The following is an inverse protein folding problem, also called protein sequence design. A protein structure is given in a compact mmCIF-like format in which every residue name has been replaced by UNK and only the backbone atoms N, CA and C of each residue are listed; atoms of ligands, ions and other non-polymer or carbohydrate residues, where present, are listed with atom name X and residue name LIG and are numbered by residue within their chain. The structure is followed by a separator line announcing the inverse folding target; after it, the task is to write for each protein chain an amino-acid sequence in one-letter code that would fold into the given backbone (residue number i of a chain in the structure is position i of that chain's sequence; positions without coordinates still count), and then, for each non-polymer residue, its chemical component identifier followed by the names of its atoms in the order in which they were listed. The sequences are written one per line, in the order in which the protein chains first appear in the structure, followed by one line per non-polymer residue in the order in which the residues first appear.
data_IF_421740744878
#
_entry.id   IF_421740744878
#
_cell.length_a   1.000
_cell.length_b   1.000
_cell.length_c   1.000
_cell.angle_alpha   90.00
_cell.angle_beta   90.00
_cell.angle_gamma   90.00
#
_symmetry.space_group_name_H-M   'P 1'
#
loop_
_entity.id
_entity.type
_entity.pdbx_description
1 polymer ?
#
# COMPACT_ATOMS: atom_id res chain seq x y z
N UNK A 1 -22.04 0.96 -53.23
CA UNK A 1 -21.28 1.04 -52.23
C UNK A 1 -20.93 2.34 -51.50
N UNK A 2 -21.57 2.90 -50.91
CA UNK A 2 -21.41 4.37 -50.55
C UNK A 2 -20.49 4.38 -49.69
N UNK A 3 -19.25 5.20 -49.69
CA UNK A 3 -18.35 5.26 -49.00
C UNK A 3 -18.13 6.25 -47.99
N UNK A 4 -19.04 6.09 -46.48
CA UNK A 4 -19.14 7.28 -45.54
C UNK A 4 -17.98 7.41 -44.95
N UNK A 5 -17.86 8.85 -44.61
CA UNK A 5 -17.14 9.54 -44.11
C UNK A 5 -15.69 9.79 -44.09
N UNK A 6 -14.45 11.00 -44.90
CA UNK A 6 -13.84 11.44 -44.31
C UNK A 6 -14.24 12.73 -43.46
N UNK A 7 -14.55 11.91 -41.88
CA UNK A 7 -14.55 13.46 -40.91
C UNK A 7 -14.28 13.50 -39.95
N UNK A 8 -13.23 12.79 -39.81
CA UNK A 8 -12.23 13.23 -38.80
C UNK A 8 -10.62 13.97 -39.29
N UNK A 9 -10.84 14.67 -40.14
CA UNK A 9 -10.34 15.82 -40.45
C UNK A 9 -9.71 16.89 -38.87
N UNK A 10 -8.42 16.68 -38.95
CA UNK A 10 -7.69 17.64 -38.11
C UNK A 10 -8.91 18.44 -37.19
N UNK A 11 -9.09 18.20 -35.73
CA UNK A 11 -8.83 18.86 -35.15
C UNK A 11 -7.03 19.67 -34.35
N UNK A 12 -6.51 20.75 -34.91
CA UNK A 12 -5.57 21.08 -34.68
C UNK A 12 -5.66 22.04 -33.08
N UNK A 13 -5.45 21.04 -32.07
CA UNK A 13 -5.23 21.63 -30.67
C UNK A 13 -6.01 20.51 -29.37
N UNK A 14 -6.21 19.37 -29.71
CA UNK A 14 -6.37 18.81 -29.05
C UNK A 14 -5.22 17.90 -28.08
N UNK A 15 -4.70 18.63 -26.96
CA UNK A 15 -3.98 18.07 -26.02
C UNK A 15 -4.27 16.83 -25.04
N UNK A 16 -4.74 15.82 -26.65
CA UNK A 16 -5.12 14.43 -26.28
C UNK A 16 -3.69 13.65 -25.69
N UNK A 17 -3.57 13.49 -24.09
CA UNK A 17 -2.76 12.81 -23.69
C UNK A 17 -2.58 11.20 -23.78
N UNK A 18 -1.73 10.99 -24.35
CA UNK A 18 -1.78 9.37 -24.86
C UNK A 18 -0.94 8.54 -23.50
N UNK A 19 -1.35 9.15 -22.34
CA UNK A 19 -0.42 8.21 -21.11
C UNK A 19 -0.86 6.96 -21.49
N UNK A 20 -0.51 5.94 -20.50
CA UNK A 20 -0.73 4.53 -20.48
C UNK A 20 -1.93 4.33 -19.71
N UNK A 21 -2.87 3.73 -20.47
CA UNK A 21 -4.21 3.26 -20.55
C UNK A 21 -4.63 2.83 -19.05
N UNK A 22 -3.18 1.78 -18.22
CA UNK A 22 -2.92 1.20 -17.00
C UNK A 22 -3.28 1.79 -15.84
N UNK A 23 -2.61 2.94 -16.27
CA UNK A 23 -2.02 4.06 -14.91
C UNK A 23 -2.94 5.05 -14.60
N UNK A 24 -3.64 5.57 -15.98
CA UNK A 24 -4.88 6.79 -16.41
C UNK A 24 -5.89 6.16 -16.83
N UNK A 25 -6.13 5.19 -17.04
CA UNK A 25 -7.51 4.68 -17.13
C UNK A 25 -8.32 5.06 -15.83
N UNK A 26 -9.86 5.16 -16.36
CA UNK A 26 -10.92 5.41 -15.70
C UNK A 26 -11.25 4.51 -14.59
N UNK A 27 -11.16 3.00 -14.73
CA UNK A 27 -10.57 2.17 -13.81
C UNK A 27 -9.85 2.63 -12.47
N UNK A 28 -8.92 2.93 -12.64
CA UNK A 28 -7.54 3.36 -11.48
C UNK A 28 -8.53 4.19 -10.84
N UNK A 29 -9.22 5.71 -11.09
CA UNK A 29 -9.69 6.45 -10.82
C UNK A 29 -10.27 6.27 -9.80
N UNK A 30 -11.56 5.14 -10.26
CA UNK A 30 -12.63 4.81 -9.68
C UNK A 30 -12.00 3.81 -8.46
N UNK A 31 -11.62 3.06 -8.86
CA UNK A 31 -10.03 2.03 -7.74
C UNK A 31 -10.32 3.04 -6.23
N UNK A 32 -9.18 4.26 -6.46
CA UNK A 32 -8.63 5.13 -5.79
C UNK A 32 -10.02 5.72 -4.89
N UNK A 33 -10.93 6.02 -5.43
CA UNK A 33 -11.84 7.08 -4.68
C UNK A 33 -13.04 5.93 -4.20
N UNK A 34 -13.05 4.39 -4.23
CA UNK A 34 -13.74 3.27 -3.59
C UNK A 34 -12.70 3.19 -2.69
N UNK A 35 -11.13 2.78 -3.23
CA UNK A 35 -10.58 2.63 -1.66
C UNK A 35 -10.34 4.08 -1.13
N UNK A 36 -10.42 5.00 -0.64
CA UNK A 36 -11.39 5.50 0.00
C UNK A 36 -12.49 5.76 0.78
N UNK A 37 -13.44 5.55 -0.23
CA UNK A 37 -14.87 5.56 0.43
C UNK A 37 -14.78 4.22 1.13
N UNK A 38 -14.01 3.39 1.19
CA UNK A 38 -14.56 1.92 1.78
C UNK A 38 -13.60 2.27 3.41
N UNK A 39 -12.13 2.92 3.23
CA UNK A 39 -11.95 3.26 4.90
C UNK A 39 -13.11 4.41 4.99
N UNK A 40 -13.57 5.43 4.71
CA UNK A 40 -14.31 5.64 5.18
C UNK A 40 -16.06 5.22 5.38
N UNK A 41 -16.39 4.21 4.88
CA UNK A 41 -17.31 3.25 5.51
C UNK A 41 -17.64 2.37 6.44
N UNK A 42 -16.11 1.70 6.41
CA UNK A 42 -15.41 0.77 7.51
C UNK A 42 -15.60 1.52 8.83
N UNK A 43 -15.05 2.29 8.65
CA UNK A 43 -14.66 3.71 10.40
C UNK A 43 -16.47 3.80 10.54
N UNK A 44 -16.96 4.35 10.00
CA UNK A 44 -18.36 5.22 10.24
C UNK A 44 -19.54 4.09 10.74
N UNK A 45 -19.44 2.82 10.19
CA UNK A 45 -20.20 1.68 10.61
C UNK A 45 -19.53 0.70 11.85
N UNK A 46 -18.32 0.79 11.60
CA UNK A 46 -17.38 -0.04 13.14
C UNK A 46 -17.07 -1.07 12.49
N UNK A 47 -17.34 -1.75 11.00
CA UNK A 47 -17.67 -3.24 10.58
C UNK A 47 -16.67 -3.71 11.14
N UNK A 48 -17.04 -5.21 11.43
CA UNK A 48 -15.97 -5.99 12.53
C UNK A 48 -15.51 -6.95 11.01
N UNK A 49 -14.20 -6.72 10.66
CA UNK A 49 -13.57 -6.68 9.52
C UNK A 49 -11.67 -5.78 9.10
N UNK A 50 -12.29 -4.49 9.65
CA UNK A 50 -10.87 -4.13 10.18
C UNK A 50 -9.50 -4.49 9.68
N UNK A 51 -8.87 -5.16 10.63
CA UNK A 51 -8.03 -5.98 10.77
C UNK A 51 -7.27 -6.79 9.73
N UNK A 52 -8.67 -6.90 8.53
CA UNK A 52 -8.18 -8.05 7.73
C UNK A 52 -7.98 -7.15 6.50
N UNK A 53 -8.42 -6.09 6.06
CA UNK A 53 -8.18 -5.05 5.62
C UNK A 53 -6.90 -4.51 5.56
N UNK A 54 -6.79 -4.01 7.08
CA UNK A 54 -5.46 -3.23 7.51
C UNK A 54 -4.34 -4.08 7.03
N UNK A 55 -4.30 -5.65 6.68
CA UNK A 55 -3.31 -6.20 6.21
C UNK A 55 -3.10 -6.49 4.68
N UNK A 56 -4.01 -6.81 4.00
CA UNK A 56 -4.19 -6.17 2.80
C UNK A 56 -3.27 -5.49 1.97
N UNK A 57 -4.07 -4.20 3.33
CA UNK A 57 -3.34 -2.82 2.52
C UNK A 57 -1.93 -2.63 2.61
N UNK A 58 -1.25 -3.16 3.54
CA UNK A 58 0.04 -3.38 3.79
C UNK A 58 0.89 -3.67 3.04
N UNK A 59 0.77 -5.00 2.20
CA UNK A 59 1.14 -5.44 1.04
C UNK A 59 0.98 -4.55 -0.34
N UNK A 60 -0.30 -4.40 -0.04
CA UNK A 60 -0.35 -3.49 -1.82
C UNK A 60 0.70 -2.10 -1.68
N UNK A 61 0.39 -1.59 -0.41
CA UNK A 61 1.22 0.02 -0.39
C UNK A 61 2.98 -1.08 -0.91
N UNK A 62 3.37 -1.76 0.11
CA UNK A 62 4.30 -2.28 -0.30
C UNK A 62 4.52 -2.86 -1.87
N UNK A 63 3.74 -3.43 -2.75
CA UNK A 63 3.90 -3.75 -3.56
C UNK A 63 4.24 -2.65 -4.58
N UNK A 64 3.45 -1.15 -4.60
CA UNK A 64 3.28 -0.36 -4.77
C UNK A 64 4.28 0.35 -4.88
N UNK A 65 5.34 0.60 -3.50
CA UNK A 65 6.73 1.10 -3.61
C UNK A 65 7.26 0.40 -4.31
N UNK A 66 7.39 -0.67 -4.43
CA UNK A 66 8.48 -1.24 -5.00
C UNK A 66 8.81 -1.17 -6.58
N UNK A 67 7.22 -1.14 -7.14
CA UNK A 67 7.30 -1.18 -8.70
C UNK A 67 7.49 0.62 -8.64
N UNK A 68 7.18 1.67 -8.04
CA UNK A 68 7.48 3.00 -7.74
C UNK A 68 8.96 2.88 -8.15
N UNK A 69 9.59 2.28 -7.19
CA UNK A 69 11.30 2.60 -7.35
C UNK A 69 11.76 1.97 -8.72
N UNK A 70 11.44 0.35 -8.85
CA UNK A 70 12.04 0.31 -10.28
C UNK A 70 11.09 1.29 -11.38
N UNK A 71 10.20 1.22 -11.68
CA UNK A 71 9.64 2.58 -12.65
C UNK A 71 10.86 3.37 -12.53
N UNK A 72 11.11 4.26 -11.30
CA UNK A 72 12.50 5.64 -11.19
C UNK A 72 13.13 5.16 -11.64
N UNK A 73 13.84 4.00 -11.25
CA UNK A 73 15.15 3.41 -11.30
C UNK A 73 15.62 3.11 -13.14
N UNK A 74 14.41 2.63 -13.67
CA UNK A 74 14.63 2.18 -15.15
C UNK A 74 14.55 3.71 -15.94
N UNK A 75 13.65 5.31 -15.03
CA UNK A 75 13.38 6.06 -15.98
C UNK A 75 14.70 7.08 -15.83
N UNK A 76 15.84 6.55 -15.07
CA UNK A 76 16.89 7.05 -15.28
C UNK A 76 17.36 7.28 -16.36
N UNK A 77 18.28 8.62 -17.23
CA UNK A 77 18.83 8.61 -18.83
C UNK A 77 19.60 7.88 -18.55
N UNK A 78 19.57 6.56 -18.81
CA UNK A 78 21.06 6.01 -19.84
C UNK A 78 20.99 6.51 -21.03
N UNK A 79 22.10 7.75 -20.82
CA UNK A 79 23.20 7.53 -22.45
C UNK A 79 22.41 7.71 -23.17
N UNK A 80 21.96 8.83 -23.97
CA UNK A 80 22.50 8.84 -25.86
C UNK A 80 22.85 8.37 -26.34
N UNK A 81 22.88 6.76 -26.96
CA UNK A 81 23.55 6.19 -27.69
C UNK A 81 22.30 5.28 -28.36
N UNK A 82 21.85 5.62 -29.33
CA UNK A 82 20.86 5.05 -30.56
C UNK A 82 19.33 5.85 -30.06
N UNK A 83 19.55 7.03 -31.17
CA UNK A 83 18.32 7.43 -31.61
C UNK A 83 18.11 6.84 -32.94
N UNK A 84 17.10 5.91 -32.77
CA UNK A 84 15.86 5.45 -33.78
C UNK A 84 15.29 6.58 -34.03
N UNK A 85 14.78 7.12 -34.92
CA UNK A 85 14.13 8.87 -35.36
C UNK A 85 12.30 8.20 -35.15
N UNK A 86 11.36 7.48 -34.40
CA UNK A 86 10.41 7.10 -34.53
C UNK A 86 10.29 6.54 -33.16
N UNK A 87 10.70 7.08 -31.98
CA UNK A 87 10.47 6.47 -30.60
C UNK A 87 10.04 7.56 -29.74
N UNK A 88 8.55 7.71 -29.46
CA UNK A 88 7.86 8.57 -29.07
C UNK A 88 8.83 8.38 -27.12
N UNK A 89 8.65 9.49 -26.57
CA UNK A 89 9.75 9.20 -25.55
C UNK A 89 9.08 8.51 -24.39
N UNK A 90 9.29 7.30 -24.41
CA UNK A 90 8.76 5.93 -23.40
C UNK A 90 9.87 6.50 -21.74
N UNK A 91 8.88 6.85 -21.06
CA UNK A 91 9.56 7.49 -19.89
C UNK A 91 8.77 7.55 -18.48
N UNK A 92 7.86 7.30 -17.72
CA UNK A 92 6.93 7.44 -16.57
C UNK A 92 6.49 8.97 -16.32
N UNK A 93 5.51 8.74 -16.52
CA UNK A 93 4.76 10.54 -16.62
C UNK A 93 5.22 11.25 -15.41
N UNK A 94 5.04 12.08 -14.65
CA UNK A 94 5.03 13.27 -13.45
C UNK A 94 3.55 13.27 -12.61
N UNK A 95 2.84 12.67 -13.49
CA UNK A 95 1.45 12.41 -12.81
C UNK A 95 0.87 10.80 -12.66
N UNK A 96 1.81 10.43 -12.88
CA UNK A 96 1.67 8.82 -12.58
C UNK A 96 2.23 8.46 -11.11
N UNK A 97 3.04 8.87 -10.95
CA UNK A 97 4.04 9.24 -9.37
C UNK A 97 2.91 9.85 -8.48
N UNK A 98 2.29 10.96 -8.81
CA UNK A 98 0.88 11.32 -8.21
C UNK A 98 0.47 10.33 -7.84
N UNK A 99 -0.81 9.37 -8.74
CA UNK A 99 -1.70 8.97 -8.77
C UNK A 99 -1.06 7.75 -7.65
N UNK A 100 0.07 7.28 -7.78
CA UNK A 100 0.87 6.27 -6.61
C UNK A 100 0.89 6.94 -5.58
N UNK A 101 1.08 8.03 -5.08
CA UNK A 101 0.87 8.91 -4.00
C UNK A 101 -0.37 8.54 -3.67
N UNK A 102 -1.42 9.27 -4.11
CA UNK A 102 -2.58 8.57 -3.77
C UNK A 102 -3.40 7.64 -3.34
N UNK A 103 -2.83 6.53 -3.65
CA UNK A 103 -3.01 5.50 -3.11
C UNK A 103 -2.08 4.94 -2.02
N UNK A 104 -0.98 5.10 -1.91
CA UNK A 104 -0.03 5.08 -0.69
C UNK A 104 -0.71 5.98 0.08
N UNK A 105 -0.71 6.70 0.42
CA UNK A 105 -1.26 8.07 1.19
C UNK A 105 -2.77 8.70 1.65
N UNK A 106 -3.64 8.56 0.48
CA UNK A 106 -4.79 8.58 0.89
C UNK A 106 -5.37 7.91 1.62
N UNK A 107 -5.66 6.81 1.86
CA UNK A 107 -6.27 6.04 3.06
C UNK A 107 -5.91 6.28 4.04
N UNK A 108 -4.85 6.66 4.11
CA UNK A 108 -3.75 7.45 6.06
C UNK A 108 -4.50 8.51 5.94
N UNK A 109 -4.00 9.16 4.70
CA UNK A 109 -5.14 10.84 5.48
C UNK A 109 -6.50 10.80 5.70
N UNK A 110 -7.09 9.61 5.55
CA UNK A 110 -8.74 9.67 5.92
C UNK A 110 -8.65 9.18 7.35
N UNK A 111 -7.62 8.12 7.78
CA UNK A 111 -7.58 7.79 8.88
C UNK A 111 -6.99 8.70 9.66
N UNK A 112 -6.08 9.43 9.36
CA UNK A 112 -5.74 10.47 10.46
C UNK A 112 -6.88 11.99 10.37
N UNK A 113 -7.58 12.42 9.34
CA UNK A 113 -8.35 13.13 9.27
C UNK A 113 -9.68 12.80 10.17
N UNK A 114 -10.20 11.57 10.58
CA UNK A 114 -11.35 11.54 11.16
C UNK A 114 -11.33 11.09 12.64
N UNK A 115 -10.43 11.04 13.18
CA UNK A 115 -10.48 11.43 14.64
C UNK A 115 -10.05 9.63 15.43
N UNK A 116 -9.76 9.87 16.15
CA UNK A 116 -8.76 8.63 17.31
C UNK A 116 -9.72 7.33 17.75
N UNK A 117 -10.47 6.78 16.95
CA UNK A 117 -10.75 5.25 17.74
C UNK A 117 -8.82 4.43 17.40
N UNK A 118 -8.74 4.36 18.69
CA UNK A 118 -7.02 3.39 18.70
C UNK A 118 -7.91 1.82 18.16
N UNK A 119 -7.44 1.49 17.10
CA UNK A 119 -8.09 0.35 16.49
C UNK A 119 -8.26 -0.94 17.75
N UNK A 120 -8.95 -1.29 18.05
CA UNK A 120 -8.97 -2.47 19.78
C UNK A 120 -8.24 -3.30 18.73
N UNK A 121 -7.08 -3.29 19.46
CA UNK A 121 -6.07 -4.34 18.79
C UNK A 121 -6.84 -5.82 18.90
N UNK A 122 -7.21 -6.18 17.75
CA UNK A 122 -8.22 -7.82 18.50
C UNK A 122 -7.30 -8.62 18.54
N UNK A 123 -7.37 -9.37 19.73
CA UNK A 123 -6.72 -10.43 20.16
C UNK A 123 -6.74 -11.76 19.16
N UNK A 124 -5.81 -12.09 18.30
CA UNK A 124 -5.51 -12.88 17.56
C UNK A 124 -3.72 -13.13 17.73
N UNK A 125 -3.90 -14.35 18.59
CA UNK A 125 -2.84 -15.16 19.05
C UNK A 125 -1.83 -15.90 18.07
N UNK A 126 -0.98 -14.79 17.76
CA UNK A 126 0.24 -15.27 17.32
C UNK A 126 1.27 -14.49 17.65
N UNK A 127 2.06 -15.09 17.73
CA UNK A 127 3.18 -14.05 18.57
C UNK A 127 3.33 -12.40 18.45
N UNK A 128 3.45 -12.24 19.78
CA UNK A 128 3.88 -10.20 19.63
C UNK A 128 4.73 -10.00 19.08
N UNK A 129 5.84 -10.57 18.62
CA UNK A 129 7.43 -10.67 18.09
C UNK A 129 6.76 -10.11 16.18
N UNK A 130 5.99 -11.28 16.20
CA UNK A 130 5.89 -10.62 14.69
C UNK A 130 4.62 -9.76 14.33
N UNK A 131 3.78 -9.53 15.42
CA UNK A 131 3.20 -8.10 15.26
C UNK A 131 3.98 -6.92 15.30
N UNK A 132 4.93 -7.19 16.37
CA UNK A 132 5.84 -5.81 16.41
C UNK A 132 6.89 -5.84 14.91
N UNK A 133 7.17 -6.55 14.75
CA UNK A 133 7.78 -6.98 13.26
C UNK A 133 7.34 -6.42 12.58
N UNK A 134 6.07 -6.56 11.77
CA UNK A 134 5.04 -6.76 11.00
C UNK A 134 4.93 -4.80 10.51
N UNK A 135 4.55 -4.35 12.14
CA UNK A 135 4.34 -2.82 12.13
C UNK A 135 5.26 -2.27 11.97
N UNK A 136 6.68 -2.56 12.50
CA UNK A 136 8.23 -1.92 12.41
C UNK A 136 8.00 -1.80 10.77
N UNK A 137 7.91 -2.99 9.97
CA UNK A 137 8.18 -3.13 9.02
C UNK A 137 7.45 -2.02 8.06
N UNK A 138 5.97 -2.62 8.22
CA UNK A 138 5.22 -1.35 7.29
C UNK A 138 5.43 0.26 7.66
N UNK A 139 5.93 0.70 9.15
CA UNK A 139 6.58 1.83 9.55
C UNK A 139 7.42 2.35 8.39
N UNK A 140 9.02 1.55 8.10
CA UNK A 140 9.83 1.65 7.82
C UNK A 140 9.18 1.62 5.89
N UNK A 141 8.40 1.12 5.55
CA UNK A 141 8.03 1.63 4.14
C UNK A 141 7.62 2.48 4.16
N UNK A 142 6.49 3.18 4.78
CA UNK A 142 6.00 4.45 4.56
C UNK A 142 6.82 5.50 5.10
N UNK A 143 7.35 5.53 5.51
CA UNK A 143 8.56 6.20 6.16
C UNK A 143 9.82 6.55 4.58
N UNK A 144 10.11 5.44 4.12
CA UNK A 144 10.96 5.26 3.12
C UNK A 144 9.92 5.94 1.19
N UNK A 145 8.49 5.60 1.79
CA UNK A 145 7.64 6.03 0.48
C UNK A 145 7.75 8.06 0.64
N UNK A 146 7.75 8.21 2.10
CA UNK A 146 7.34 9.38 2.54
C UNK A 146 8.61 10.31 1.79
N UNK A 147 9.82 9.67 2.62
CA UNK A 147 10.75 10.43 1.83
C UNK A 147 11.17 10.65 0.54
N UNK A 148 10.96 9.53 0.09
CA UNK A 148 10.63 9.57 -1.66
C UNK A 148 9.85 10.74 -2.24
N UNK A 149 8.99 10.66 -1.47
CA UNK A 149 7.25 11.84 -2.29
C UNK A 149 7.70 13.26 -1.85
N UNK A 150 8.55 13.18 -1.25
CA UNK A 150 9.57 14.50 -0.46
C UNK A 150 10.30 15.58 -1.41
N UNK A 151 11.24 14.08 -1.42
CA UNK A 151 12.12 14.42 -2.55
C UNK A 151 11.55 14.55 -4.20
N UNK A 152 10.72 13.92 -4.52
CA UNK A 152 9.91 13.60 -5.86
C UNK A 152 9.39 15.49 -6.42
N UNK A 153 8.35 15.87 -4.89
CA UNK A 153 7.84 17.01 -5.26
C UNK A 153 8.82 18.63 -5.04
N UNK A 154 9.79 18.36 -4.36
CA UNK A 154 11.18 19.25 -4.29
C UNK A 154 11.53 19.31 -5.49
N UNK A 155 12.59 18.21 -5.78
CA UNK A 155 13.29 18.03 -6.96
C UNK A 155 13.36 17.37 -8.23
N UNK A 156 12.85 15.76 -8.08
CA UNK A 156 12.86 15.10 -8.90
C UNK A 156 11.58 15.64 -10.05
N UNK A 157 10.70 15.89 -9.97
CA UNK A 157 9.65 16.67 -11.16
C UNK A 157 10.55 17.58 -11.85
N UNK A 158 11.25 18.47 -11.16
CA UNK A 158 11.91 19.30 -12.45
C UNK A 158 13.10 18.99 -13.07
N UNK A 159 13.82 17.96 -12.35
CA UNK A 159 15.18 17.85 -12.77
C UNK A 159 15.51 16.05 -13.30
N UNK A 160 14.90 15.49 -13.22
CA UNK A 160 15.09 14.11 -13.41
C UNK A 160 14.18 13.32 -14.65
N UNK A 161 14.23 13.69 -15.92
CA UNK A 161 13.74 12.99 -17.00
C UNK A 161 11.92 12.45 -16.79
N UNK A 162 11.59 12.86 -16.02
CA UNK A 162 9.48 12.63 -15.78
C UNK A 162 9.22 13.46 -17.32
N UNK A 163 8.23 13.09 -17.97
CA UNK A 163 8.20 13.62 -19.69
C UNK A 163 6.90 14.48 -18.82
N UNK A 164 7.07 15.64 -19.48
CA UNK A 164 5.94 16.45 -19.46
C UNK A 164 4.86 15.99 -20.48
N UNK A 165 3.82 16.36 -20.03
CA UNK A 165 2.48 16.01 -21.38
C UNK A 165 2.87 16.76 -22.68
N UNK A 166 2.64 16.01 -23.70
CA UNK A 166 3.38 16.13 -25.38
C UNK A 166 2.38 17.17 -25.56
N UNK A 167 3.04 18.39 -26.10
CA UNK A 167 2.18 19.61 -27.07
C UNK A 167 2.07 21.16 -26.09
N UNK A 168 2.96 20.91 -25.07
CA UNK A 168 3.00 22.35 -24.10
C UNK A 168 1.65 22.87 -23.54
N UNK A 169 0.95 21.67 -23.49
CA UNK A 169 -0.45 21.34 -22.64
C UNK A 169 -0.63 21.48 -21.18
N UNK A 170 1.13 21.05 -20.87
CA UNK A 170 0.68 21.41 -19.15
C UNK A 170 0.72 20.08 -18.78
N UNK A 171 1.27 19.93 -17.88
CA UNK A 171 0.90 18.35 -16.47
C UNK A 171 0.10 18.91 -15.98
N UNK A 172 -1.40 18.47 -15.79
CA UNK A 172 -2.05 18.27 -14.56
C UNK A 172 -2.31 16.84 -14.09
N UNK A 173 -2.79 17.14 -12.58
CA UNK A 173 -3.09 16.34 -11.60
C UNK A 173 -4.21 16.41 -11.58
N UNK A 174 -5.49 15.77 -11.34
CA UNK A 174 -6.90 15.80 -11.46
C UNK A 174 -7.20 14.67 -9.81
N UNK A 175 -7.70 15.73 -8.62
CA UNK A 175 -8.02 14.76 -7.36
C UNK A 175 -9.47 15.19 -7.16
N UNK A 176 -9.82 16.56 -7.09
CA UNK A 176 -11.22 16.73 -7.22
C UNK A 176 -11.43 17.85 -8.08
N UNK A 177 -10.28 18.99 -8.56
CA UNK A 177 -10.20 20.23 -9.33
C UNK A 177 -8.79 19.63 -10.23
N UNK A 178 -8.97 20.39 -11.34
CA UNK A 178 -7.34 20.39 -12.26
C UNK A 178 -6.37 20.88 -11.60
N UNK A 179 -5.20 20.91 -11.03
CA UNK A 179 -4.44 21.75 -10.65
C UNK A 179 -2.97 21.21 -11.42
N UNK A 180 -2.35 22.47 -11.83
CA UNK A 180 -0.97 22.20 -12.16
C UNK A 180 0.17 21.87 -11.43
N UNK A 181 0.76 20.50 -11.76
CA UNK A 181 1.61 20.07 -10.93
C UNK A 181 3.27 20.78 -11.18
N UNK A 182 3.52 21.58 -11.95
CA UNK A 182 4.40 22.29 -11.93
C UNK A 182 4.38 23.46 -11.06
N UNK A 183 3.61 24.28 -10.41
CA UNK A 183 2.90 25.18 -9.89
C UNK A 183 3.94 25.18 -8.08
N UNK A 184 4.50 26.17 -7.79
CA UNK A 184 5.70 26.04 -6.88
C UNK A 184 4.61 25.67 -5.25
N UNK A 185 3.34 26.43 -5.57
CA UNK A 185 2.79 26.37 -3.92
C UNK A 185 2.02 24.82 -4.06
N UNK A 186 1.38 24.06 -5.38
CA UNK A 186 1.24 22.95 -4.93
C UNK A 186 2.02 21.59 -4.80
N UNK A 187 3.46 22.09 -5.35
CA UNK A 187 4.64 21.16 -4.89
C UNK A 187 4.65 21.49 -3.64
N UNK A 188 4.71 22.73 -3.00
CA UNK A 188 5.29 23.09 -1.53
C UNK A 188 3.94 22.79 -0.63
N UNK A 189 2.53 22.58 -1.03
CA UNK A 189 1.48 21.90 -0.40
C UNK A 189 1.43 20.78 -0.25
N UNK A 190 1.75 19.61 -1.54
CA UNK A 190 1.78 18.13 -1.12
C UNK A 190 3.35 18.40 -0.43
N UNK A 191 4.62 19.03 -0.46
CA UNK A 191 5.92 18.16 0.21
C UNK A 191 5.53 18.44 1.58
N UNK A 192 4.89 19.41 2.04
CA UNK A 192 4.58 19.86 3.72
C UNK A 192 3.36 18.69 4.18
N UNK A 193 2.47 18.12 2.99
CA UNK A 193 1.58 17.48 3.68
C UNK A 193 2.00 16.04 3.96
N UNK A 194 3.48 15.29 3.10
CA UNK A 194 3.88 14.24 3.55
C UNK A 194 4.94 14.27 4.32
N UNK A 195 5.63 15.38 4.63
CA UNK A 195 6.01 15.97 6.06
C UNK A 195 5.80 16.25 7.23
N UNK A 196 3.93 16.51 7.55
CA UNK A 196 3.33 16.28 8.55
C UNK A 196 3.19 14.79 8.44
N UNK A 197 2.80 14.08 8.08
CA UNK A 197 2.91 12.94 8.69
C UNK A 197 3.66 12.10 8.64
N UNK A 198 5.10 12.18 9.15
CA UNK A 198 6.02 11.57 9.82
C UNK A 198 6.13 11.64 11.23
N UNK A 199 5.90 13.01 11.70
CA UNK A 199 6.00 13.26 12.93
C UNK A 199 4.50 13.18 13.95
N UNK A 200 3.49 13.29 13.22
CA UNK A 200 2.45 12.60 13.86
C UNK A 200 2.00 11.22 14.06
N UNK A 201 3.06 10.47 13.41
CA UNK A 201 2.55 8.90 14.24
C UNK A 201 3.56 8.79 14.72
N UNK A 202 5.17 9.35 14.82
CA UNK A 202 5.71 9.07 16.11
C UNK A 202 5.23 9.42 17.44
N UNK A 203 5.19 10.77 17.54
CA UNK A 203 4.43 10.84 18.56
C UNK A 203 2.84 10.42 18.73
N UNK A 204 2.24 9.35 18.44
CA UNK A 204 1.24 8.18 18.53
C UNK A 204 1.75 7.31 19.35
N UNK A 205 2.89 6.79 18.42
CA UNK A 205 4.14 5.38 19.14
C UNK A 205 4.05 6.18 20.84
N UNK A 206 4.99 7.31 20.74
CA UNK A 206 5.31 7.66 22.04
C UNK A 206 4.58 7.80 22.97
N UNK A 207 2.72 7.39 22.79
CA UNK A 207 1.66 7.52 23.85
C UNK A 207 1.35 5.45 23.93
N UNK A 208 2.27 4.96 23.47
CA UNK A 208 2.05 3.57 23.48
C UNK A 208 3.01 3.21 24.98
N UNK A 209 2.19 3.13 26.10
CA UNK A 209 3.14 3.17 27.36
C UNK A 209 4.40 1.38 27.12
N UNK A 210 5.51 1.94 27.85
CA UNK A 210 6.85 1.20 27.71
C UNK A 210 5.94 -0.31 28.18
N UNK A 211 5.24 -0.24 29.48
CA UNK A 211 5.07 -1.37 30.02
C UNK A 211 4.76 -2.83 29.51
N UNK A 212 4.41 -2.44 27.66
CA UNK A 212 3.97 -3.69 27.05
C UNK A 212 5.15 -4.29 26.68
N UNK A 213 6.57 -4.01 26.31
CA UNK A 213 7.94 -4.71 26.59
C UNK A 213 8.34 -5.05 27.54
N UNK A 214 8.11 -4.41 28.93
CA UNK A 214 9.13 -4.90 29.75
C UNK A 214 7.92 -6.01 30.54
N UNK A 215 6.43 -5.85 30.09
CA UNK A 215 5.99 -7.17 30.51
C UNK A 215 5.82 -8.04 30.12
N UNK A 216 6.37 -8.10 28.50
CA UNK A 216 6.85 -9.02 27.50
C UNK A 216 7.76 -9.67 28.17
N UNK A 217 8.99 -9.07 28.34
CA UNK A 217 10.44 -9.57 29.14
C UNK A 217 10.23 -10.64 30.45
N UNK A 218 9.49 -9.82 30.88
CA UNK A 218 8.72 -10.18 32.03
C UNK A 218 8.02 -11.72 32.11
N UNK A 219 7.03 -11.89 31.17
CA UNK A 219 6.17 -13.31 30.80
C UNK A 219 7.35 -14.24 30.46
N UNK A 220 8.05 -13.67 29.37
CA UNK A 220 9.09 -14.35 28.97
C UNK A 220 10.07 -15.16 29.66
N UNK A 221 10.54 -14.47 30.35
CA UNK A 221 11.32 -14.93 31.49
C UNK A 221 10.28 -15.86 32.64
N UNK A 222 9.10 -15.74 32.75
CA UNK A 222 8.39 -16.63 34.06
C UNK A 222 8.28 -17.87 32.83
N UNK A 223 7.93 -18.06 31.99
CA UNK A 223 7.89 -18.79 30.72
C UNK A 223 8.45 -19.76 31.08
N UNK A 224 10.23 -19.17 30.81
CA UNK A 224 11.69 -19.96 30.91
C UNK A 224 11.68 -20.71 31.98
N UNK A 225 11.17 -19.65 33.15
CA UNK A 225 11.28 -20.68 34.58
C UNK A 225 10.28 -21.43 34.74
N UNK A 226 9.68 -21.64 34.24
CA UNK A 226 7.85 -22.83 34.24
C UNK A 226 8.17 -24.03 33.39
N UNK A 227 9.53 -24.23 32.94
CA UNK A 227 9.64 -25.17 31.67
C UNK A 227 10.34 -26.58 32.61
N UNK A 228 9.38 -27.68 32.78
CA UNK A 228 9.26 -28.19 33.87
C UNK A 228 10.80 -29.30 34.15
N UNK A 229 11.53 -29.29 34.56
CA UNK A 229 12.95 -29.86 34.54
C UNK A 229 12.69 -31.00 34.40
N UNK A 230 12.54 -32.07 32.85
CA UNK A 230 12.46 -33.59 33.36
C UNK A 230 13.68 -34.04 33.97
N UNK A 231 13.20 -34.34 35.16
CA UNK A 231 13.03 -35.53 35.97
C UNK A 231 13.51 -36.68 35.40
N UNK A 232 14.47 -37.34 34.91
CA UNK A 232 14.59 -38.72 34.08
C UNK A 232 14.12 -39.64 34.51
N UNK A 233 12.40 -39.72 34.54
CA UNK A 233 12.16 -40.85 34.93
C UNK A 233 12.45 -42.30 33.91
N UNK A 234 12.59 -42.87 34.74
CA UNK A 234 12.99 -44.45 34.47
C UNK A 234 12.06 -45.46 33.55
N UNK A 235 12.84 -45.54 32.33
CA UNK A 235 11.92 -46.82 31.22
C UNK A 235 10.73 -47.43 31.59
N UNK A 236 10.02 -47.34 31.88
CA UNK A 236 8.94 -48.52 32.11
C UNK A 236 8.72 -49.27 30.53
N UNK A 237 8.62 -50.37 31.31
CA UNK A 237 8.65 -51.89 29.94
C UNK A 237 7.43 -51.50 29.36
N UNK A 238 7.84 -51.74 27.35
CA UNK A 238 6.65 -51.75 26.80
C UNK A 238 5.32 -52.67 26.65
N UNK A 239 4.25 -52.48 26.74
CA UNK A 239 3.17 -53.29 26.71
C UNK A 239 2.81 -53.33 25.18
N UNK A 240 2.51 -54.65 24.89
CA UNK A 240 2.04 -54.78 23.46
C UNK A 240 0.54 -53.87 23.15
N UNK A 241 0.78 -53.86 21.44
CA UNK A 241 -0.33 -53.29 21.16
C UNK A 241 -1.52 -54.63 19.95
N UNK A 242 -2.21 -54.34 21.46
CA UNK A 242 -3.57 -55.27 20.29
C UNK A 242 -4.30 -55.04 19.15
N UNK A 243 -4.25 -54.41 18.42
CA UNK A 243 -4.67 -54.18 16.89
C UNK A 243 -6.48 -54.82 17.28
N UNK A 244 -7.32 -53.60 17.99
CA UNK A 244 -8.47 -53.82 17.07
C UNK A 244 -9.16 -52.93 16.42
N UNK A 245 -9.44 -54.31 15.33
CA UNK A 245 -10.34 -53.90 14.22
C UNK A 245 -11.24 -53.78 14.49
N UNK A 246 -12.26 -52.53 14.19
CA UNK A 246 -13.93 -52.20 14.20
C UNK A 246 -14.34 -51.45 12.55
N UNK A 247 -14.22 -52.34 11.81
CA UNK A 247 -15.61 -51.63 11.25
C UNK A 247 -16.73 -50.97 11.47
N UNK A 248 -17.00 -50.25 11.52
CA UNK A 248 -18.62 -49.62 10.71
C UNK A 248 -18.99 -48.14 10.23
N UNK A 249 -19.41 -48.12 9.30
CA UNK A 249 -20.36 -48.16 8.61
C UNK A 249 -21.51 -46.82 8.71
N UNK A 250 -21.76 -45.95 7.79
CA UNK A 250 -22.51 -44.85 7.34
C UNK A 250 -23.13 -43.92 8.28
N UNK A 251 -23.43 -42.43 7.76
CA UNK A 251 -23.67 -42.70 6.57
C UNK A 251 -24.31 -41.06 6.74
N UNK A 252 -25.33 -40.04 5.29
CA UNK A 252 -25.57 -39.42 5.33
C UNK A 252 -25.00 -37.65 5.38
N UNK A 253 -24.61 -36.81 4.54
CA UNK A 253 -25.89 -36.32 3.31
C UNK A 253 -26.12 -35.50 4.41
N UNK A 254 -26.08 -33.93 3.82
CA UNK A 254 -26.93 -32.81 3.04
C UNK A 254 -26.23 -31.79 2.31
N UNK A 255 -26.44 -31.64 1.28
CA UNK A 255 -26.72 -30.56 0.08
C UNK A 255 -27.56 -29.12 1.10
N UNK A 256 -26.76 -28.03 0.79
CA UNK A 256 -27.45 -26.84 0.69
C UNK A 256 -27.17 -25.93 -0.05
N UNK A 257 -27.55 -25.77 -1.23
CA UNK A 257 -27.12 -24.39 -1.79
C UNK A 257 -27.70 -23.46 -1.13
N UNK A 258 -27.49 -22.03 -1.14
CA UNK A 258 -28.09 -20.93 -1.09
C UNK A 258 -26.93 -19.92 -1.34
#
# INVERSE_FOLDING_TARGET
MASLTPFLRDAPNECAFQGEPDIYGFGIRLGIYLQWTSVLIVRTFKLRGRASLAKSYVIFIFAIFVALLFMTANATPSTEINKSSEDTPKGPYAVEVMILAYIIFGGVYIVLLTGNDPMPIQRFDVDTVTRLCRQFVFWCVLTAASVYYIWFWLDGINDRGFLETPGGCGTYGFLFAKVSLYNQSVKTFFAFLQTLYVPTLELREAKIPPYSAAMLIKRLHEDQSRAPTTEADEPKPVRDCQATSSSNNQGGGYIRDY
#
